data_IF_481617564729
#
_entry.id   IF_481617564729
#
_cell.length_a   1.000
_cell.length_b   1.000
_cell.length_c   1.000
_cell.angle_alpha   90.00
_cell.angle_beta   90.00
_cell.angle_gamma   90.00
#
_symmetry.space_group_name_H-M   'P 1'
#
loop_
_entity.id
_entity.type
_entity.pdbx_description
1 polymer ?
#
# COMPACT_ATOMS: atom_id res chain seq x y z
N UNK A 1 -9.61 7.41 -9.53
CA UNK A 1 -7.94 6.43 -10.24
C UNK A 1 -7.24 7.10 -9.36
N UNK A 2 -6.47 5.54 -9.34
CA UNK A 2 -5.13 5.77 -7.57
C UNK A 2 -4.20 6.53 -8.10
N UNK A 3 -4.00 7.79 -7.20
CA UNK A 3 -3.03 8.57 -7.02
C UNK A 3 -2.45 8.44 -5.54
N UNK A 4 -1.09 7.80 -5.86
CA UNK A 4 0.06 7.49 -5.26
C UNK A 4 1.29 8.60 -5.07
N UNK A 5 1.01 9.31 -3.64
CA UNK A 5 1.31 10.52 -3.42
C UNK A 5 3.14 10.52 -2.97
N UNK A 6 3.70 9.24 -2.41
CA UNK A 6 4.93 8.81 -2.55
C UNK A 6 5.75 8.29 -3.71
N UNK A 7 4.73 8.71 -4.92
CA UNK A 7 5.38 8.34 -6.46
C UNK A 7 5.93 9.65 -7.16
N UNK A 8 6.85 9.46 -8.12
CA UNK A 8 7.19 11.13 -8.57
C UNK A 8 6.25 11.19 -9.67
N UNK A 9 5.86 10.16 -10.53
CA UNK A 9 4.95 10.32 -12.12
C UNK A 9 3.67 9.98 -11.58
N UNK A 10 3.22 10.19 -10.53
CA UNK A 10 1.77 10.33 -9.86
C UNK A 10 0.30 10.34 -10.86
N UNK A 11 0.47 11.67 -11.82
CA UNK A 11 -0.38 11.14 -12.93
C UNK A 11 -0.50 10.04 -14.02
N UNK A 12 0.97 9.82 -14.48
CA UNK A 12 0.84 8.41 -15.23
C UNK A 12 -0.02 7.46 -14.87
N UNK A 13 0.60 6.95 -13.53
CA UNK A 13 -0.43 5.95 -13.02
C UNK A 13 -1.69 6.16 -12.72
N UNK A 14 -2.51 7.20 -12.71
CA UNK A 14 -3.69 7.58 -12.52
C UNK A 14 -4.25 7.64 -13.81
N UNK A 15 -4.21 8.18 -14.71
CA UNK A 15 -4.22 7.61 -16.10
C UNK A 15 -4.28 6.08 -16.86
N UNK A 16 -3.12 5.59 -16.45
CA UNK A 16 -3.18 4.10 -16.59
C UNK A 16 -4.43 3.37 -15.99
N UNK A 17 -4.65 3.50 -14.54
CA UNK A 17 -5.09 3.09 -14.04
C UNK A 17 -6.53 3.09 -14.82
N UNK A 18 -6.95 4.15 -14.93
CA UNK A 18 -7.91 5.18 -16.10
C UNK A 18 -8.55 4.29 -16.98
N UNK A 19 -7.77 4.02 -18.15
CA UNK A 19 -7.94 3.18 -19.03
C UNK A 19 -7.83 2.05 -18.70
N UNK A 20 -7.06 1.22 -18.04
CA UNK A 20 -7.41 -0.03 -17.61
C UNK A 20 -8.52 -0.65 -17.31
N UNK A 21 -9.27 0.22 -16.35
CA UNK A 21 -10.78 0.35 -15.78
C UNK A 21 -11.48 0.02 -17.12
N UNK A 22 -11.26 0.76 -18.07
CA UNK A 22 -12.24 0.89 -19.07
C UNK A 22 -12.13 0.30 -19.83
N UNK A 23 -11.20 -0.95 -19.82
CA UNK A 23 -10.41 -1.82 -21.34
C UNK A 23 -9.86 -1.16 -22.52
N UNK A 24 -9.14 -0.06 -22.24
CA UNK A 24 -8.67 0.69 -23.08
C UNK A 24 -6.97 0.23 -23.02
N UNK A 25 -6.47 -0.26 -23.38
CA UNK A 25 -4.44 -0.44 -23.74
C UNK A 25 -4.26 0.19 -24.49
N UNK A 26 -3.29 0.90 -23.89
CA UNK A 26 -2.40 1.84 -25.25
C UNK A 26 -1.16 0.97 -25.20
N UNK A 27 -0.44 1.24 -26.44
CA UNK A 27 1.19 0.33 -26.47
C UNK A 27 1.77 0.99 -25.54
N UNK A 28 1.99 1.79 -24.93
CA UNK A 28 2.94 2.24 -24.19
C UNK A 28 3.05 1.93 -22.53
N UNK A 29 1.91 1.36 -22.39
CA UNK A 29 1.13 1.05 -20.82
C UNK A 29 2.15 0.22 -20.31
N UNK A 30 2.41 -0.83 -20.65
CA UNK A 30 3.44 -1.47 -20.08
C UNK A 30 4.60 -1.78 -19.79
N UNK A 31 5.25 -0.42 -20.72
CA UNK A 31 6.54 0.32 -20.51
C UNK A 31 6.66 0.90 -19.65
N UNK A 32 5.62 1.43 -19.58
CA UNK A 32 5.28 3.08 -18.75
C UNK A 32 5.18 2.68 -17.09
N UNK A 33 3.86 1.82 -16.92
CA UNK A 33 4.09 0.59 -15.88
C UNK A 33 4.87 0.14 -15.38
N UNK A 34 6.07 -0.44 -15.96
CA UNK A 34 7.05 -0.89 -15.73
C UNK A 34 7.91 -0.08 -15.03
N UNK A 35 8.57 1.07 -15.87
CA UNK A 35 9.02 2.27 -15.59
C UNK A 35 8.43 2.92 -14.26
N UNK A 36 7.24 3.49 -13.78
CA UNK A 36 6.18 3.84 -12.97
C UNK A 36 7.11 2.80 -11.68
N UNK A 37 6.92 1.25 -11.61
CA UNK A 37 6.68 0.68 -10.64
C UNK A 37 8.21 0.63 -10.23
N UNK A 38 9.01 -0.02 -11.31
CA UNK A 38 10.52 -0.11 -10.68
C UNK A 38 11.22 0.97 -10.03
N UNK A 39 11.23 2.43 -11.32
CA UNK A 39 12.14 3.45 -10.85
C UNK A 39 11.48 4.14 -9.20
N UNK A 40 10.12 4.32 -9.00
CA UNK A 40 9.59 4.60 -7.87
C UNK A 40 9.77 3.35 -6.61
N UNK A 41 10.24 2.47 -6.92
CA UNK A 41 10.87 1.60 -5.71
C UNK A 41 12.31 1.69 -6.11
N UNK A 42 13.08 2.04 -6.41
CA UNK A 42 14.53 2.13 -6.19
C UNK A 42 14.74 3.88 -5.45
N UNK A 43 13.89 4.29 -6.26
CA UNK A 43 13.91 6.15 -5.81
C UNK A 43 13.68 6.53 -4.38
N UNK A 44 12.64 5.93 -4.37
CA UNK A 44 11.59 5.68 -2.87
C UNK A 44 13.00 5.11 -1.64
N UNK A 45 13.28 4.05 -2.12
CA UNK A 45 14.27 3.61 -1.02
C UNK A 45 15.67 4.17 -0.87
N UNK A 46 16.04 4.81 -2.01
CA UNK A 46 17.44 5.70 -1.52
C UNK A 46 16.91 7.12 -0.74
N UNK A 47 16.01 7.62 -1.02
CA UNK A 47 15.33 9.07 -0.28
C UNK A 47 14.72 8.74 0.87
N UNK A 48 14.30 7.27 1.24
CA UNK A 48 13.68 6.70 2.04
C UNK A 48 15.31 6.40 3.28
N UNK A 49 16.38 6.11 2.62
CA UNK A 49 17.44 5.70 3.54
C UNK A 49 17.78 7.32 4.09
N UNK A 50 18.02 7.81 3.11
CA UNK A 50 18.59 9.53 3.38
C UNK A 50 17.87 10.27 4.55
N UNK A 51 16.71 10.11 4.47
CA UNK A 51 15.55 10.57 5.42
C UNK A 51 15.95 9.59 6.45
N UNK A 52 16.12 8.64 6.73
CA UNK A 52 16.06 7.98 7.78
C UNK A 52 17.38 8.34 8.74
N UNK A 53 18.62 8.61 7.63
CA UNK A 53 20.06 8.71 8.09
C UNK A 53 20.51 9.92 8.80
N UNK A 54 19.56 10.79 8.78
CA UNK A 54 19.61 12.35 8.82
C UNK A 54 18.65 12.13 10.78
N UNK A 55 17.45 11.52 10.28
CA UNK A 55 16.25 11.51 11.41
C UNK A 55 16.75 10.86 12.38
N UNK A 56 17.23 9.50 12.40
CA UNK A 56 16.86 8.75 13.31
C UNK A 56 18.61 9.31 14.69
N UNK A 57 20.01 9.66 13.82
CA UNK A 57 20.74 10.10 14.81
C UNK A 57 20.31 11.30 15.28
N UNK A 58 19.24 12.57 14.42
CA UNK A 58 19.31 13.63 15.34
C UNK A 58 18.32 13.35 16.53
N UNK A 59 16.71 12.79 16.31
CA UNK A 59 16.13 11.89 17.46
C UNK A 59 16.79 10.95 18.46
N UNK A 60 17.48 10.62 18.21
CA UNK A 60 18.30 9.53 19.17
C UNK A 60 19.33 10.15 19.79
N UNK A 61 20.38 11.07 19.37
CA UNK A 61 21.34 11.52 19.77
C UNK A 61 22.48 10.68 19.57
N UNK A 62 22.40 9.64 19.29
CA UNK A 62 23.16 8.59 19.43
C UNK A 62 23.70 8.25 18.34
N UNK A 63 24.81 6.95 18.45
CA UNK A 63 25.14 6.48 16.91
C UNK A 63 23.93 4.86 16.68
N UNK A 64 23.43 5.38 15.39
CA UNK A 64 22.52 4.34 14.74
C UNK A 64 23.24 3.15 14.36
N UNK A 65 22.18 2.03 14.59
CA UNK A 65 23.01 0.82 13.77
C UNK A 65 21.90 0.48 12.54
N UNK A 66 22.13 -0.25 11.67
CA UNK A 66 20.92 -0.51 10.37
C UNK A 66 21.18 -1.62 10.12
N UNK A 67 19.90 -2.29 10.37
CA UNK A 67 19.55 -3.99 10.33
C UNK A 67 18.53 -3.87 8.87
N UNK A 68 18.94 -4.66 8.10
CA UNK A 68 17.77 -4.79 7.00
C UNK A 68 17.02 -6.03 7.14
N UNK A 69 16.08 -6.47 6.77
CA UNK A 69 15.12 -7.55 7.88
C UNK A 69 14.09 -8.19 6.61
N UNK A 70 13.78 -9.35 6.43
CA UNK A 70 12.68 -9.79 5.43
C UNK A 70 11.79 -10.01 6.04
N UNK A 71 11.50 -10.36 7.39
CA UNK A 71 10.27 -10.48 7.87
C UNK A 71 9.76 -10.27 9.33
N UNK A 72 8.45 -10.55 9.76
CA UNK A 72 8.23 -9.92 10.58
C UNK A 72 8.91 -10.34 12.05
N UNK A 73 9.28 -11.54 11.79
CA UNK A 73 9.84 -12.03 13.10
C UNK A 73 11.37 -11.30 13.56
N UNK A 74 11.94 -11.16 12.86
CA UNK A 74 12.94 -9.90 13.33
C UNK A 74 12.71 -8.57 13.83
N UNK A 75 12.10 -8.46 13.46
CA UNK A 75 11.50 -7.13 14.16
C UNK A 75 10.83 -7.35 15.77
N UNK A 76 10.02 -8.53 16.00
CA UNK A 76 9.09 -8.92 16.81
C UNK A 76 10.58 -9.35 18.18
N UNK A 77 11.61 -9.89 17.18
CA UNK A 77 12.72 -10.72 18.15
C UNK A 77 13.50 -9.33 19.06
N UNK A 78 13.86 -8.83 17.82
CA UNK A 78 14.52 -7.34 18.64
C UNK A 78 13.61 -6.29 19.50
N UNK A 79 12.39 -6.53 19.81
CA UNK A 79 11.39 -5.77 20.48
C UNK A 79 11.42 -6.28 21.44
N UNK A 80 11.20 -7.48 21.66
CA UNK A 80 10.79 -8.31 22.62
C UNK A 80 12.30 -8.73 23.50
N UNK A 81 13.37 -8.69 22.91
CA UNK A 81 14.81 -8.81 23.71
C UNK A 81 15.36 -7.97 24.06
N UNK A 82 15.42 -6.66 23.72
CA UNK A 82 15.81 -5.27 24.33
C UNK A 82 15.05 -4.36 24.94
N UNK A 83 13.71 -4.54 25.67
CA UNK A 83 12.69 -3.49 25.90
C UNK A 83 13.14 -2.26 26.40
N UNK A 84 12.53 -1.02 26.09
CA UNK A 84 12.59 0.36 26.26
C UNK A 84 13.08 0.48 27.67
N UNK A 85 11.74 -0.19 28.40
CA UNK A 85 11.31 -0.24 29.97
C UNK A 85 10.68 -1.26 30.29
N UNK A 86 10.33 -1.43 31.28
CA UNK A 86 9.42 -2.78 31.64
C UNK A 86 8.65 -2.91 32.46
N UNK A 87 7.37 -3.12 32.44
CA UNK A 87 5.81 -3.07 33.26
C UNK A 87 5.25 -4.75 33.05
N UNK A 88 4.35 -4.69 33.72
CA UNK A 88 3.81 -6.06 33.92
C UNK A 88 2.89 -6.57 32.62
N UNK A 89 2.47 -5.60 31.95
CA UNK A 89 1.49 -5.48 30.67
C UNK A 89 3.39 -6.26 29.28
N UNK A 90 4.05 -5.39 29.70
CA UNK A 90 5.30 -5.63 28.95
C UNK A 90 5.95 -7.20 28.89
N UNK A 91 5.81 -7.89 30.31
CA UNK A 91 6.31 -9.11 31.30
C UNK A 91 5.06 -9.74 30.21
N UNK A 92 4.15 -9.24 30.59
CA UNK A 92 3.02 -10.39 29.75
C UNK A 92 2.90 -10.48 28.46
N UNK A 93 2.91 -9.82 27.64
CA UNK A 93 3.62 -9.70 26.05
C UNK A 93 4.49 -10.56 25.61
N UNK A 94 5.48 -10.50 26.35
CA UNK A 94 6.65 -11.07 26.16
C UNK A 94 6.62 -12.81 26.39
N UNK A 95 6.74 -12.56 27.30
CA UNK A 95 6.08 -14.17 28.05
C UNK A 95 5.39 -15.23 27.08
N UNK A 96 4.10 -14.07 26.63
CA UNK A 96 2.93 -14.83 25.65
C UNK A 96 3.65 -15.20 24.33
N UNK A 97 4.36 -14.16 23.73
CA UNK A 97 5.50 -14.29 22.27
C UNK A 97 6.46 -15.39 22.47
N UNK A 98 7.27 -15.67 23.17
CA UNK A 98 7.93 -16.21 23.61
C UNK A 98 8.04 -17.88 24.35
N UNK A 99 6.56 -18.44 24.73
CA UNK A 99 5.86 -19.16 24.69
C UNK A 99 4.66 -20.06 23.33
N UNK A 100 4.74 -18.77 22.73
CA UNK A 100 3.56 -19.31 21.50
C UNK A 100 4.22 -18.39 20.53
N UNK A 101 5.33 -18.09 19.90
CA UNK A 101 5.94 -17.55 18.76
C UNK A 101 5.15 -17.90 17.46
N UNK A 102 4.97 -18.92 17.02
CA UNK A 102 3.99 -18.94 15.63
C UNK A 102 2.75 -18.44 15.83
N UNK A 103 1.85 -17.77 16.74
CA UNK A 103 0.76 -17.05 16.75
C UNK A 103 0.91 -15.46 16.68
N UNK A 104 1.79 -15.23 16.37
CA UNK A 104 2.13 -13.97 15.96
C UNK A 104 2.82 -13.88 14.47
N UNK A 105 2.21 -14.28 13.46
CA UNK A 105 2.62 -14.43 12.12
C UNK A 105 4.04 -14.00 11.54
N UNK A 106 5.03 -14.59 12.15
CA UNK A 106 6.33 -14.05 12.26
C UNK A 106 6.73 -13.94 10.90
N UNK A 107 6.13 -15.39 10.12
CA UNK A 107 6.67 -15.42 8.97
C UNK A 107 6.33 -14.69 7.63
N UNK A 108 4.97 -13.47 8.12
CA UNK A 108 4.81 -12.32 7.43
C UNK A 108 5.78 -11.93 6.85
N UNK A 109 6.06 -11.94 5.15
CA UNK A 109 7.45 -11.10 4.65
C UNK A 109 7.35 -9.83 4.92
N UNK A 110 8.41 -8.95 5.26
CA UNK A 110 8.50 -7.63 5.58
C UNK A 110 9.61 -7.29 5.27
N UNK A 111 10.06 -6.61 4.02
CA UNK A 111 11.00 -5.87 3.83
C UNK A 111 11.36 -4.74 4.39
N UNK A 112 12.16 -4.16 5.59
CA UNK A 112 12.44 -3.04 5.56
C UNK A 112 14.07 -2.66 6.47
N UNK A 113 14.20 -1.49 7.14
CA UNK A 113 15.45 -1.61 7.54
C UNK A 113 14.99 -0.75 9.11
N UNK A 114 15.45 -1.93 10.07
CA UNK A 114 15.48 -1.75 11.45
C UNK A 114 17.00 -0.35 11.99
N UNK A 115 16.34 -0.04 12.85
CA UNK A 115 16.84 0.93 13.47
C UNK A 115 17.05 0.64 15.54
N UNK A 116 18.21 0.77 15.51
CA UNK A 116 18.65 0.83 17.17
C UNK A 116 19.94 1.45 17.30
N UNK A 117 19.75 1.55 18.98
CA UNK A 117 20.74 2.36 19.58
C UNK A 117 21.47 1.52 20.66
N UNK A 118 23.09 1.41 20.82
CA UNK A 118 23.68 0.92 21.41
C UNK A 118 23.01 1.17 23.22
N UNK A 119 22.34 0.38 23.95
CA UNK A 119 22.02 0.28 25.34
C UNK A 119 22.50 -0.65 26.45
N UNK A 120 23.10 -0.14 27.22
CA UNK A 120 24.16 -1.43 28.24
C UNK A 120 24.59 -2.70 27.50
N UNK A 121 25.09 -2.37 26.07
CA UNK A 121 26.14 -3.00 25.25
C UNK A 121 24.89 -4.00 24.62
N UNK A 122 23.68 -4.46 24.65
CA UNK A 122 22.65 -4.13 23.77
C UNK A 122 21.83 -3.76 22.57
N UNK A 123 21.72 -4.07 21.41
CA UNK A 123 20.97 -3.15 20.50
C UNK A 123 19.21 -2.94 21.08
N UNK A 124 19.31 -1.57 21.36
CA UNK A 124 17.41 -0.96 21.83
C UNK A 124 16.84 -0.73 20.31
N UNK A 125 16.01 -1.04 19.87
CA UNK A 125 14.88 -0.52 18.34
C UNK A 125 14.72 0.64 18.92
N UNK A 126 15.11 1.72 18.33
CA UNK A 126 14.30 2.77 17.91
C UNK A 126 13.19 3.26 17.18
N UNK A 127 12.92 2.40 16.14
CA UNK A 127 12.00 2.39 14.74
C UNK A 127 12.28 2.01 13.53
N UNK A 128 11.60 2.20 12.50
CA UNK A 128 12.06 1.08 11.39
C UNK A 128 11.33 2.38 10.34
N UNK A 129 12.53 1.74 9.32
CA UNK A 129 11.23 2.19 7.41
C UNK A 129 11.13 0.59 6.90
N UNK A 130 9.98 1.37 5.88
CA UNK A 130 9.62 0.15 4.84
C UNK A 130 8.92 0.81 3.77
N UNK A 131 8.96 -0.10 2.87
CA UNK A 131 7.97 0.19 1.42
C UNK A 131 7.18 -0.20 1.29
N UNK A 132 6.21 -0.11 1.01
CA UNK A 132 4.63 -1.20 1.20
C UNK A 132 4.72 -2.05 -0.06
N UNK A 133 4.85 -3.23 -0.02
CA UNK A 133 4.91 -4.39 -1.51
C UNK A 133 4.23 -4.05 -2.41
N UNK A 134 4.20 -4.09 -3.25
CA UNK A 134 4.01 -3.76 -5.06
C UNK A 134 2.31 -4.56 -4.68
N UNK A 135 2.05 -5.69 -3.68
CA UNK A 135 0.45 -6.23 -3.89
C UNK A 135 -0.23 -5.96 -2.91
N UNK A 136 0.46 -5.32 -1.55
CA UNK A 136 -0.58 -4.79 -0.81
C UNK A 136 -0.60 -3.46 -0.77
N UNK A 137 0.23 -2.62 -2.21
CA UNK A 137 -0.32 -0.98 -2.91
C UNK A 137 -1.59 -1.84 -3.77
N UNK A 138 -1.83 -2.75 -4.63
CA UNK A 138 -2.60 -3.07 -5.53
C UNK A 138 -3.66 -3.23 -4.69
N UNK A 139 -3.57 -3.89 -3.52
CA UNK A 139 -4.61 -4.78 -2.94
C UNK A 139 -5.25 -2.79 -1.94
N UNK A 140 -4.78 -1.98 -1.44
CA UNK A 140 -5.38 -0.71 -1.01
C UNK A 140 -6.09 0.10 -2.04
N UNK A 141 -5.53 -0.17 -3.22
CA UNK A 141 -5.79 0.72 -4.18
C UNK A 141 -7.86 0.50 -4.89
N UNK A 142 -7.43 -1.32 -4.80
CA UNK A 142 -8.61 -2.23 -5.52
C UNK A 142 -9.51 -1.90 -4.04
N UNK A 143 -9.40 -1.64 -3.18
CA UNK A 143 -10.64 -1.58 -1.83
C UNK A 143 -11.05 -0.36 -1.84
N UNK A 144 -10.22 1.00 -2.59
CA UNK A 144 -10.86 2.04 -2.25
C UNK A 144 -11.91 2.09 -3.86
N UNK A 145 -11.24 1.60 -5.00
CA UNK A 145 -11.95 1.54 -6.19
C UNK A 145 -13.56 0.86 -5.87
N UNK A 146 -13.21 -0.34 -4.81
CA UNK A 146 -14.27 -1.25 -4.69
C UNK A 146 -15.28 -0.52 -3.64
N UNK A 147 -14.86 -0.39 -2.82
CA UNK A 147 -15.68 0.70 -1.56
C UNK A 147 -16.56 1.97 -2.41
N UNK A 148 -15.87 2.68 -3.73
CA UNK A 148 -16.80 3.59 -4.40
C UNK A 148 -17.90 2.76 -5.09
N UNK A 149 -17.77 2.03 -6.17
CA UNK A 149 -18.21 1.26 -6.26
C UNK A 149 -19.43 0.54 -6.14
N UNK A 150 -19.43 0.33 -4.66
CA UNK A 150 -20.19 -0.61 -3.45
C UNK A 150 -21.24 0.70 -3.18
N UNK A 151 -20.45 2.48 -3.16
CA UNK A 151 -21.53 3.14 -2.82
C UNK A 151 -22.32 4.31 -3.93
N UNK A 152 -21.94 3.49 -4.81
CA UNK A 152 -22.69 3.95 -6.49
C UNK A 152 -23.50 2.90 -6.48
N UNK A 153 -23.48 1.72 -6.53
CA UNK A 153 -24.57 0.41 -6.49
C UNK A 153 -25.70 0.90 -5.66
N UNK A 154 -25.44 0.99 -3.87
CA UNK A 154 -26.16 1.35 -3.33
C UNK A 154 -26.88 2.67 -3.21
N UNK A 155 -26.12 3.85 -3.47
CA UNK A 155 -26.86 4.48 -4.43
C UNK A 155 -27.86 4.39 -5.41
N UNK A 156 -27.28 3.56 -6.44
CA UNK A 156 -28.73 3.31 -7.19
C UNK A 156 -30.06 2.49 -6.70
N UNK A 157 -29.38 1.69 -5.79
CA UNK A 157 -30.57 0.60 -5.55
C UNK A 157 -31.45 1.54 -4.39
N UNK A 158 -30.87 2.79 -3.67
CA UNK A 158 -31.63 3.60 -2.75
C UNK A 158 -32.75 4.35 -3.73
N UNK A 159 -32.51 4.44 -5.19
CA UNK A 159 -32.90 5.55 -6.19
C UNK A 159 -34.13 4.26 -6.48
N UNK A 160 -33.98 3.09 -6.49
CA UNK A 160 -35.23 2.15 -7.10
C UNK A 160 -36.12 1.78 -6.00
N UNK A 161 -35.87 1.88 -5.09
CA UNK A 161 -36.41 2.06 -3.63
C UNK A 161 -37.15 3.05 -3.31
N UNK A 162 -36.92 3.60 -4.17
CA UNK A 162 -37.49 5.46 -3.88
C UNK A 162 -38.66 5.40 -5.17
N UNK A 163 -38.04 5.28 -6.45
CA UNK A 163 -38.70 4.72 -7.63
C UNK A 163 -40.52 4.15 -7.59
N UNK A 164 -39.91 2.39 -6.14
CA UNK A 164 -41.16 2.20 -5.80
C UNK A 164 -42.15 2.27 -4.93
N UNK A 165 -41.50 3.24 -4.01
CA UNK A 165 -42.40 3.83 -2.87
C UNK A 165 -43.27 4.74 -3.83
N UNK A 166 -42.61 5.86 -4.62
CA UNK A 166 -43.31 6.67 -5.66
C UNK A 166 -44.31 6.59 -5.99
N UNK A 167 -44.82 4.85 -6.77
CA UNK A 167 -45.35 4.39 -7.42
C UNK A 167 -46.48 4.07 -6.87
N UNK A 168 -46.49 3.34 -5.47
CA UNK A 168 -47.15 2.92 -4.44
C UNK A 168 -47.68 4.17 -3.52
N UNK A 169 -47.50 5.25 -4.20
CA UNK A 169 -47.84 6.38 -3.11
C UNK A 169 -47.93 6.61 -1.50
N UNK A 170 -46.10 6.14 -1.20
CA UNK A 170 -46.25 6.34 0.14
C UNK A 170 -44.64 6.74 0.41
N UNK A 171 -44.12 7.24 1.28
CA UNK A 171 -43.06 8.00 2.28
C UNK A 171 -42.35 6.46 1.52
N UNK A 172 -40.95 7.09 1.51
CA UNK A 172 -39.81 5.55 1.32
C UNK A 172 -39.20 5.17 2.64
N UNK A 173 -39.46 5.22 3.78
CA UNK A 173 -39.25 5.52 5.10
C UNK A 173 -40.30 4.16 5.36
N UNK A 174 -41.72 4.14 5.04
CA UNK A 174 -42.88 3.13 5.15
C UNK A 174 -42.79 2.17 4.08
N UNK A 175 -41.93 2.37 3.33
CA UNK A 175 -41.90 1.12 2.59
C UNK A 175 -41.44 -0.17 2.79
N UNK A 176 -42.20 -1.17 3.25
CA UNK A 176 -41.26 -2.39 3.52
C UNK A 176 -41.11 -3.66 2.49
N UNK A 177 -39.81 -3.34 2.60
CA UNK A 177 -39.55 -4.33 1.33
C UNK A 177 -38.75 -5.47 1.88
N UNK A 178 -39.40 -6.97 1.20
CA UNK A 178 -38.78 -8.24 1.07
C UNK A 178 -37.33 -8.69 0.73
N UNK A 179 -36.37 -9.50 1.42
CA UNK A 179 -35.37 -9.59 1.18
C UNK A 179 -35.13 -9.76 -0.63
N UNK A 180 -36.48 -10.45 -1.30
CA UNK A 180 -35.97 -10.75 -2.74
C UNK A 180 -36.02 -9.40 -3.74
N UNK A 181 -36.55 -8.24 -3.49
CA UNK A 181 -36.99 -7.46 -3.60
C UNK A 181 -35.94 -6.37 -3.49
N UNK A 182 -35.24 -6.37 -2.79
CA UNK A 182 -33.95 -5.64 -2.28
C UNK A 182 -32.64 -6.31 -3.03
N UNK A 183 -32.79 -7.46 -3.22
CA UNK A 183 -31.73 -8.10 -3.93
C UNK A 183 -31.83 -7.67 -5.57
N UNK A 184 -33.05 -7.85 -6.03
CA UNK A 184 -33.79 -7.40 -7.39
C UNK A 184 -33.20 -6.21 -7.40
N UNK A 185 -33.72 -4.82 -6.85
CA UNK A 185 -32.72 -3.90 -6.80
C UNK A 185 -31.43 -3.71 -6.77
N UNK A 186 -30.57 -4.61 -5.71
CA UNK A 186 -29.23 -4.31 -5.77
C UNK A 186 -28.71 -5.05 -7.32
N UNK A 187 -29.25 -5.90 -7.70
CA UNK A 187 -28.83 -6.67 -8.90
C UNK A 187 -28.42 -5.95 -10.04
N UNK A 188 -30.16 -4.68 -10.03
CA UNK A 188 -29.84 -3.93 -11.62
C UNK A 188 -29.49 -2.86 -10.95
N UNK A 189 -29.16 -2.23 -10.29
CA UNK A 189 -28.48 -1.38 -9.52
C UNK A 189 -26.81 -1.82 -10.09
N UNK A 190 -26.68 -2.79 -9.77
CA UNK A 190 -25.49 -3.52 -10.24
C UNK A 190 -25.22 -3.47 -11.48
N UNK A 191 -26.04 -4.27 -12.30
CA UNK A 191 -25.89 -4.42 -13.38
C UNK A 191 -26.07 -2.93 -14.21
N UNK A 192 -26.10 -1.79 -13.89
CA UNK A 192 -26.06 -0.75 -14.23
C UNK A 192 -25.17 0.18 -14.26
N UNK A 193 -24.43 -0.29 -12.91
CA UNK A 193 -23.05 0.59 -12.79
C UNK A 193 -22.18 -0.65 -13.49
N UNK A 194 -21.99 -1.87 -13.98
CA UNK A 194 -21.08 -2.81 -14.88
C UNK A 194 -21.21 -2.15 -16.16
N UNK A 195 -22.41 -1.54 -16.91
CA UNK A 195 -22.45 -0.97 -18.08
C UNK A 195 -22.11 1.00 -18.15
N UNK A 196 -22.36 1.30 -17.23
CA UNK A 196 -21.21 2.20 -16.91
C UNK A 196 -19.58 1.98 -17.19
N UNK A 197 -19.11 1.06 -16.46
CA UNK A 197 -17.83 0.94 -16.54
C UNK A 197 -17.13 0.58 -18.02
N UNK A 198 -18.36 -0.53 -18.54
CA UNK A 198 -17.75 -0.72 -19.60
C UNK A 198 -17.73 0.19 -21.26
N UNK A 199 -18.75 1.53 -21.01
CA UNK A 199 -17.97 2.67 -21.36
C UNK A 199 -17.34 3.51 -20.75
N UNK A 200 -16.30 3.41 -19.73
CA UNK A 200 -16.05 4.53 -18.99
C UNK A 200 -16.71 5.43 -18.50
N UNK A 201 -17.40 5.59 -18.17
CA UNK A 201 -18.52 6.61 -17.50
C UNK A 201 -18.65 6.56 -16.12
N UNK A 202 -18.12 5.21 -14.98
CA UNK A 202 -18.67 5.32 -13.79
C UNK A 202 -17.97 6.49 -13.00
N UNK A 203 -16.33 6.95 -13.54
CA UNK A 203 -16.06 7.74 -12.93
C UNK A 203 -15.80 9.39 -13.37
N UNK A 204 -16.02 10.07 -12.73
CA UNK A 204 -15.77 11.36 -12.78
C UNK A 204 -14.24 11.90 -13.41
N UNK A 205 -13.92 12.67 -14.31
CA UNK A 205 -12.63 12.83 -14.68
C UNK A 205 -11.81 13.35 -13.83
N UNK A 206 -12.14 13.64 -12.69
CA UNK A 206 -11.12 14.10 -11.40
C UNK A 206 -11.10 12.99 -10.14
N UNK A 207 -12.17 12.01 -10.12
CA UNK A 207 -12.31 11.27 -9.09
C UNK A 207 -10.54 11.15 -8.84
N UNK A 208 -9.97 11.03 -7.25
CA UNK A 208 -8.52 10.38 -7.13
C UNK A 208 -8.80 9.37 -5.94
N UNK A 209 -8.28 8.54 -6.14
CA UNK A 209 -8.15 7.37 -4.73
C UNK A 209 -6.67 7.72 -4.57
N UNK A 210 -6.60 8.35 -3.22
CA UNK A 210 -5.03 8.76 -2.77
C UNK A 210 -4.66 7.83 -1.90
N UNK A 211 -3.27 7.39 -2.40
CA UNK A 211 -2.40 6.42 -0.98
C UNK A 211 -1.04 7.19 -0.89
N UNK A 212 -1.25 7.47 0.21
CA UNK A 212 -0.19 8.13 1.08
C UNK A 212 1.32 7.36 1.61
N UNK A 213 0.28 5.93 2.44
CA UNK A 213 1.72 5.21 2.96
C UNK A 213 2.29 4.45 2.51
N UNK A 214 2.94 4.55 1.18
CA UNK A 214 4.44 3.61 0.54
C UNK A 214 5.27 3.69 1.22
N UNK A 215 5.72 4.83 1.14
CA UNK A 215 7.12 4.64 2.52
C UNK A 215 6.24 5.04 3.64
N UNK A 216 6.87 4.07 4.61
CA UNK A 216 6.14 4.14 6.16
C UNK A 216 7.21 4.51 6.70
N UNK A 217 7.72 5.04 7.83
CA UNK A 217 8.82 4.73 8.87
C UNK A 217 7.93 4.95 10.70
N UNK A 218 8.36 4.16 11.15
CA UNK A 218 7.97 4.06 12.88
C UNK A 218 9.09 4.19 13.07
N UNK A 219 8.63 5.18 14.70
CA UNK A 219 9.82 5.43 15.63
C UNK A 219 9.34 5.35 17.23
N UNK A 220 9.82 5.31 18.11
CA UNK A 220 9.01 4.48 19.19
C UNK A 220 9.86 5.81 19.89
N UNK A 221 8.79 6.92 20.34
CA UNK A 221 8.62 7.90 20.85
C UNK A 221 8.16 8.00 22.16
N UNK A 222 8.47 8.29 23.35
CA UNK A 222 7.70 8.31 24.39
C UNK A 222 6.81 9.71 24.44
N UNK A 223 6.13 9.47 24.72
CA UNK A 223 4.80 11.10 25.33
C UNK A 223 5.72 12.28 25.39
N UNK A 224 6.31 12.07 26.16
CA UNK A 224 7.71 13.40 26.36
C UNK A 224 8.53 13.76 25.11
N UNK A 225 8.79 12.76 24.13
CA UNK A 225 9.64 12.84 23.32
C UNK A 225 8.63 13.34 21.79
N UNK A 226 8.05 12.84 22.07
CA UNK A 226 6.94 13.35 20.58
C UNK A 226 6.72 14.74 20.12
N UNK A 227 6.90 15.71 21.25
CA UNK A 227 7.10 16.87 20.49
C UNK A 227 8.65 16.90 19.97
N UNK A 228 9.59 16.64 20.00
CA UNK A 228 11.03 16.31 19.34
C UNK A 228 11.18 16.08 18.38
N UNK A 229 9.83 14.96 17.81
CA UNK A 229 9.71 14.15 16.26
C UNK A 229 9.18 15.32 15.50
N UNK A 230 8.37 15.81 15.84
CA UNK A 230 7.23 17.23 15.47
C UNK A 230 8.86 18.13 15.18
N UNK A 231 9.24 18.66 15.64
CA UNK A 231 10.05 19.47 15.71
C UNK A 231 11.20 19.34 15.21
N UNK A 232 11.38 18.25 14.98
CA UNK A 232 13.14 17.80 13.96
C UNK A 232 12.26 17.91 12.62
N UNK A 233 10.90 17.43 12.22
CA UNK A 233 9.72 17.64 10.93
C UNK A 233 10.47 18.75 10.51
N UNK A 234 9.77 19.60 11.44
CA UNK A 234 9.17 21.34 11.19
C UNK A 234 10.72 22.07 10.64
N UNK A 235 11.81 21.63 11.34
CA UNK A 235 13.36 22.28 11.39
C UNK A 235 13.90 21.84 10.27
N UNK A 236 13.35 21.05 9.57
CA UNK A 236 14.37 20.20 8.58
C UNK A 236 14.28 20.94 7.04
N UNK A 237 15.03 21.29 6.78
CA UNK A 237 14.49 22.69 4.92
C UNK A 237 13.61 21.96 4.21
N UNK A 238 13.89 20.60 4.02
CA UNK A 238 13.31 19.69 2.74
C UNK A 238 11.86 19.12 3.33
N UNK A 239 11.04 19.34 4.30
CA UNK A 239 10.16 18.85 4.83
C UNK A 239 9.23 19.83 5.47
N UNK A 240 7.65 19.38 4.90
CA UNK A 240 6.77 20.11 4.73
C UNK A 240 5.61 18.99 5.53
N UNK A 241 4.94 19.20 6.67
CA UNK A 241 3.92 18.33 8.01
C UNK A 241 2.81 18.77 6.84
N UNK A 242 2.16 17.68 6.52
CA UNK A 242 1.11 17.74 5.61
C UNK A 242 -0.51 17.88 6.47
N UNK A 243 -0.38 16.56 7.51
CA UNK A 243 -1.28 16.14 8.24
C UNK A 243 -0.80 15.40 9.43
N UNK A 244 -1.29 15.71 10.46
CA UNK A 244 -0.87 15.22 11.78
C UNK A 244 -2.35 14.82 12.46
N UNK A 245 -2.53 12.86 12.15
CA UNK A 245 -3.89 12.35 12.84
C UNK A 245 -3.74 11.67 14.22
N UNK A 246 -4.43 11.58 15.43
CA UNK A 246 -4.10 11.28 16.66
C UNK A 246 -5.33 9.86 16.37
N UNK A 247 -4.25 8.74 16.86
CA UNK A 247 -5.24 7.49 16.84
C UNK A 247 -5.17 7.45 18.73
N UNK A 248 -6.47 7.38 19.33
CA UNK A 248 -6.99 6.29 20.66
C UNK A 248 -7.84 5.28 20.71
N UNK A 249 -7.77 4.71 21.55
CA UNK A 249 -8.89 3.23 22.13
C UNK A 249 -7.65 2.26 21.76
N UNK A 250 -8.79 1.34 20.86
CA UNK A 250 -7.57 0.16 20.49
C UNK A 250 -6.43 -0.03 19.83
N UNK A 251 -5.66 0.99 19.40
CA UNK A 251 -4.53 1.16 18.57
C UNK A 251 -4.71 2.87 18.66
N UNK A 252 -3.27 2.79 19.46
CA UNK A 252 -2.94 4.28 19.69
C UNK A 252 -1.20 4.89 19.10
N UNK A 253 -1.54 5.81 18.46
CA UNK A 253 -0.49 6.12 17.45
C UNK A 253 -0.59 7.66 17.20
N UNK A 254 0.76 8.54 16.73
CA UNK A 254 0.20 10.13 15.99
C UNK A 254 0.80 9.45 14.55
N UNK A 255 -0.09 9.43 13.66
CA UNK A 255 0.48 9.51 12.19
C UNK A 255 0.45 10.81 11.95
N UNK A 256 1.79 11.18 11.15
CA UNK A 256 2.33 12.30 10.47
C UNK A 256 2.49 12.21 8.49
N UNK A 257 1.53 12.52 8.05
CA UNK A 257 2.11 12.97 6.83
C UNK A 257 2.97 14.03 6.19
N UNK A 258 4.21 13.66 5.70
CA UNK A 258 4.80 14.71 5.26
C UNK A 258 5.34 14.90 4.10
N UNK A 259 5.83 15.58 3.22
CA UNK A 259 6.48 15.69 1.92
C UNK A 259 7.73 15.88 2.03
N UNK A 260 8.55 15.35 1.44
CA UNK A 260 10.37 15.23 1.33
C UNK A 260 10.67 15.21 0.42
N UNK A 261 11.67 16.62 0.15
CA UNK A 261 11.66 17.06 -1.33
C UNK A 261 13.59 17.06 -1.24
N UNK A 262 14.20 16.17 -1.64
CA UNK A 262 15.88 16.09 -1.08
C UNK A 262 16.11 16.52 -2.55
N UNK A 263 17.96 16.91 -2.41
CA UNK A 263 18.38 17.07 -3.24
C UNK A 263 18.54 15.48 -3.89
N UNK A 264 17.58 15.74 -5.32
CA UNK A 264 17.68 14.88 -6.36
C UNK A 264 19.25 14.52 -6.83
N UNK A 265 19.64 15.63 -7.12
CA UNK A 265 21.28 15.27 -7.81
C UNK A 265 22.34 14.92 -7.26
N UNK A 266 22.09 15.01 -5.81
CA UNK A 266 23.17 14.12 -4.40
C UNK A 266 22.26 12.79 -4.97
N UNK A 267 21.37 12.73 -4.44
CA UNK A 267 20.92 10.95 -4.39
C UNK A 267 21.09 9.96 -5.66
N UNK A 268 21.30 11.16 -6.99
CA UNK A 268 20.85 10.63 -8.09
C UNK A 268 22.86 10.29 -8.44
N UNK A 269 23.85 10.92 -7.83
CA UNK A 269 24.97 10.55 -7.79
C UNK A 269 25.84 9.36 -7.47
N UNK A 270 25.10 8.58 -7.00
CA UNK A 270 25.55 6.87 -6.68
C UNK A 270 24.58 6.43 -7.32
N UNK A 271 25.95 5.22 -7.85
CA UNK A 271 24.88 4.34 -9.43
C UNK A 271 24.11 3.85 -8.53
N UNK A 272 23.62 2.34 -9.80
CA UNK A 272 22.41 1.62 -9.51
C UNK A 272 23.30 0.77 -9.09
N UNK A 273 23.44 -0.48 -7.93
CA UNK A 273 24.03 -1.32 -7.78
C UNK A 273 23.47 -2.48 -8.66
N UNK A 274 25.11 -3.61 -8.90
CA UNK A 274 24.93 -4.57 -10.11
C UNK A 274 23.50 -5.58 -9.85
N UNK A 275 23.33 -5.72 -8.47
CA UNK A 275 22.29 -6.36 -7.87
C UNK A 275 20.82 -5.65 -8.11
N UNK A 276 20.54 -4.51 -8.65
CA UNK A 276 19.66 -3.39 -8.87
C UNK A 276 19.20 -3.58 -10.09
N UNK A 277 20.19 -3.55 -10.83
CA UNK A 277 20.23 -3.52 -12.88
C UNK A 277 19.69 -4.79 -13.50
N UNK A 278 20.93 -5.98 -12.06
CA UNK A 278 20.02 -7.50 -13.08
C UNK A 278 18.75 -7.52 -12.88
N UNK A 279 18.39 -7.11 -11.53
CA UNK A 279 17.18 -7.40 -11.43
C UNK A 279 15.63 -6.45 -12.43
N UNK A 280 16.43 -5.29 -12.55
CA UNK A 280 15.52 -4.60 -13.39
C UNK A 280 15.86 -4.91 -15.02
N UNK A 281 16.36 -5.30 -15.44
CA UNK A 281 16.96 -6.33 -16.46
C UNK A 281 16.06 -7.76 -17.17
N UNK A 282 16.20 -8.36 -15.93
CA UNK A 282 15.34 -9.40 -15.75
C UNK A 282 13.68 -8.90 -15.60
N UNK A 283 13.08 -7.68 -15.32
CA UNK A 283 12.39 -7.04 -15.76
C UNK A 283 11.48 -6.98 -16.75
N UNK A 284 12.61 -7.02 -17.87
CA UNK A 284 12.87 -6.76 -18.98
C UNK A 284 12.96 -5.15 -19.51
N UNK A 285 13.57 -4.66 -18.56
CA UNK A 285 14.35 -2.87 -18.78
C UNK A 285 15.43 -3.21 -19.16
N UNK A 286 15.89 -2.67 -20.61
CA UNK A 286 16.92 -2.86 -20.97
C UNK A 286 18.21 -2.15 -20.53
N UNK A 287 19.25 -2.85 -20.34
CA UNK A 287 20.35 -2.92 -19.65
C UNK A 287 21.59 -1.54 -20.06
N UNK A 288 21.66 -1.13 -20.79
CA UNK A 288 22.30 -0.02 -22.19
C UNK A 288 21.49 1.56 -21.43
N UNK A 289 20.03 1.17 -20.97
CA UNK A 289 19.39 2.70 -21.01
C UNK A 289 19.28 2.71 -19.52
N UNK A 290 18.97 1.91 -18.53
CA UNK A 290 18.38 1.74 -17.16
C UNK A 290 19.11 2.83 -16.40
N UNK A 291 20.15 3.19 -16.36
CA UNK A 291 20.48 4.36 -15.57
C UNK A 291 20.42 5.53 -16.07
N UNK A 292 20.05 5.91 -17.34
CA UNK A 292 19.90 7.01 -17.68
C UNK A 292 18.72 7.10 -17.68
N UNK A 293 17.40 6.50 -18.02
CA UNK A 293 16.17 6.40 -18.12
C UNK A 293 16.14 6.61 -16.70
N UNK A 294 16.57 5.87 -15.57
CA UNK A 294 16.39 6.44 -14.22
C UNK A 294 16.71 7.06 -13.90
N UNK A 295 18.04 8.14 -14.00
CA UNK A 295 18.31 9.78 -13.97
C UNK A 295 16.86 10.25 -14.40
N UNK A 296 16.35 10.28 -15.65
CA UNK A 296 15.83 11.14 -16.72
C UNK A 296 14.83 10.67 -15.55
N UNK A 297 14.22 10.02 -15.52
CA UNK A 297 12.88 10.21 -15.05
C UNK A 297 12.68 10.43 -13.57
N UNK A 298 13.55 10.28 -12.53
CA UNK A 298 13.90 11.11 -11.45
C UNK A 298 13.72 12.77 -11.25
N UNK A 299 14.75 12.93 -12.71
CA UNK A 299 15.16 14.65 -12.45
C UNK A 299 13.56 15.16 -13.08
N UNK A 300 13.09 14.28 -14.39
CA UNK A 300 11.57 14.81 -14.39
C UNK A 300 10.03 14.85 -14.04
N UNK A 301 10.83 14.06 -13.01
CA UNK A 301 9.32 13.87 -11.85
C UNK A 301 8.45 15.06 -10.77
N UNK A 302 7.97 14.39 -10.36
CA UNK A 302 7.81 15.82 -8.76
C UNK A 302 8.85 15.93 -8.07
N UNK A 303 8.77 16.99 -7.20
CA UNK A 303 9.95 17.75 -6.57
C UNK A 303 10.31 16.63 -5.29
N UNK A 304 8.63 16.38 -4.68
CA UNK A 304 9.09 15.58 -3.30
C UNK A 304 7.99 14.34 -3.59
N UNK A 305 7.78 13.60 -2.22
CA UNK A 305 7.26 12.63 -2.36
C UNK A 305 6.60 12.78 -0.54
N UNK A 306 5.63 11.83 -0.41
CA UNK A 306 4.99 11.84 1.18
C UNK A 306 5.41 10.60 1.22
N UNK A 307 5.49 10.72 2.76
CA UNK A 307 6.22 9.89 3.54
C UNK A 307 5.15 9.45 4.62
N UNK A 308 4.36 8.45 5.24
CA UNK A 308 3.99 8.40 6.42
C UNK A 308 4.48 7.83 7.25
N UNK A 309 5.26 9.12 8.73
CA UNK A 309 5.54 8.81 10.14
C UNK A 309 4.40 8.49 11.13
N UNK A 310 5.16 7.06 11.52
CA UNK A 310 4.01 7.19 12.80
C UNK A 310 4.76 6.90 14.21
N UNK A 311 4.33 7.54 15.28
CA UNK A 311 5.09 7.50 16.41
C UNK A 311 3.93 6.97 17.16
N UNK A 312 4.70 6.09 18.06
CA UNK A 312 4.32 5.44 19.18
C UNK A 312 5.08 5.62 20.27
N UNK A 313 4.96 5.20 21.67
CA UNK A 313 5.37 4.74 22.79
C UNK A 313 6.44 3.15 22.51
N UNK A 314 6.93 2.84 23.47
CA UNK A 314 7.26 1.46 23.50
C UNK A 314 5.90 0.29 23.50
N UNK A 315 5.32 0.67 24.73
CA UNK A 315 4.63 -0.61 24.64
C UNK A 315 3.75 -0.14 23.72
N UNK A 316 2.90 0.50 23.38
CA UNK A 316 2.03 0.81 21.96
C UNK A 316 2.75 -0.19 20.74
N UNK A 317 3.99 0.66 20.23
CA UNK A 317 4.52 -0.39 19.64
C UNK A 317 4.69 -2.06 19.67
N UNK A 318 4.76 -2.62 20.97
CA UNK A 318 4.42 -3.72 21.41
C UNK A 318 3.46 -4.60 21.30
N UNK A 319 2.27 -3.81 21.52
CA UNK A 319 1.21 -3.53 21.34
C UNK A 319 0.34 -4.32 19.93
N UNK A 320 1.14 -3.20 18.84
CA UNK A 320 1.02 -3.26 16.98
C UNK A 320 1.49 -4.24 16.82
N UNK A 321 2.24 -5.25 17.60
CA UNK A 321 3.01 -6.12 16.77
C UNK A 321 3.08 -7.39 17.28
N UNK A 322 2.68 -7.71 18.75
CA UNK A 322 2.33 -8.89 19.47
C UNK A 322 1.27 -8.60 20.50
N UNK A 323 0.69 -7.64 20.49
CA UNK A 323 -0.60 -7.47 21.49
C UNK A 323 -2.21 -7.64 20.83
N UNK A 324 -2.60 -6.47 21.90
CA UNK A 324 -4.13 -6.64 21.02
C UNK A 324 -4.43 -5.63 19.88
N UNK A 325 -3.58 -4.64 19.34
CA UNK A 325 -3.58 -4.34 18.14
C UNK A 325 -2.71 -4.57 16.88
N UNK A 326 -2.45 -5.98 17.13
CA UNK A 326 -1.39 -6.29 15.94
C UNK A 326 -1.91 -6.00 14.61
N UNK A 327 -1.13 -5.48 14.03
CA UNK A 327 -0.93 -5.12 12.85
C UNK A 327 -1.21 -5.89 11.65
N UNK A 328 -1.28 -6.88 11.59
CA UNK A 328 -2.00 -8.28 10.98
C UNK A 328 -3.15 -8.46 11.04
N UNK A 329 -3.85 -9.32 12.11
CA UNK A 329 -5.09 -9.29 12.32
C UNK A 329 -5.74 -8.02 12.33
N UNK A 330 -5.10 -6.85 12.15
CA UNK A 330 -6.40 -5.29 11.49
C UNK A 330 -6.26 -5.80 10.24
N UNK A 331 -5.28 -6.05 9.70
CA UNK A 331 -5.48 -6.31 8.22
C UNK A 331 -6.59 -7.62 8.17
N UNK A 332 -5.89 -8.54 8.62
CA UNK A 332 -7.13 -9.37 7.70
C UNK A 332 -8.66 -9.04 8.50
N UNK A 333 -9.09 -8.63 9.63
CA UNK A 333 -10.60 -8.06 9.87
C UNK A 333 -11.10 -7.06 8.94
N UNK A 334 -10.23 -6.58 8.17
CA UNK A 334 -10.31 -5.22 7.07
C UNK A 334 -10.70 -6.19 5.47
N UNK A 335 -10.30 -7.12 5.86
CA UNK A 335 -10.59 -7.68 4.74
C UNK A 335 -11.65 -8.68 4.89
N UNK A 336 -11.67 -9.21 6.06
CA UNK A 336 -13.29 -9.71 6.14
C UNK A 336 -14.20 -9.03 6.51
N UNK A 337 -14.27 -8.05 6.71
CA UNK A 337 -15.49 -7.29 7.24
C UNK A 337 -16.10 -6.08 6.11
N UNK A 338 -15.05 -6.71 5.05
CA UNK A 338 -15.45 -5.96 3.64
C UNK A 338 -17.47 -6.12 2.88
N UNK A 339 -17.93 -4.99 3.11
CA UNK A 339 -19.53 -5.16 2.69
C UNK A 339 -19.73 -5.05 1.09
N UNK A 340 -18.70 -5.17 0.39
CA UNK A 340 -19.38 -5.80 -1.14
C UNK A 340 -18.18 -6.61 -1.53
N UNK A 341 -18.34 -7.64 -2.03
CA UNK A 341 -17.95 -8.93 -2.62
C UNK A 341 -17.99 -9.69 -3.70
N UNK A 342 -18.86 -8.70 -4.24
CA UNK A 342 -19.48 -8.93 -5.77
C UNK A 342 -18.44 -8.73 -6.65
N UNK A 343 -18.93 -9.64 -8.19
CA UNK A 343 -17.98 -9.69 -8.97
C UNK A 343 -17.12 -8.13 -9.30
N UNK A 344 -17.46 -7.42 -9.70
CA UNK A 344 -16.81 -6.33 -9.43
C UNK A 344 -16.09 -5.83 -8.81
N UNK A 345 -15.62 -5.89 -7.42
CA UNK A 345 -14.92 -5.81 -6.22
C UNK A 345 -13.56 -6.59 -6.41
N UNK A 346 -14.26 -8.11 -7.36
CA UNK A 346 -13.21 -8.71 -7.11
C UNK A 346 -12.41 -8.53 -8.35
N UNK A 347 -12.63 -8.08 -9.49
CA UNK A 347 -12.49 -7.83 -10.78
C UNK A 347 -11.33 -6.31 -10.47
N UNK A 348 -11.89 -5.57 -10.06
CA UNK A 348 -10.82 -4.75 -9.47
C UNK A 348 -9.44 -4.94 -9.05
N UNK A 349 -9.86 -6.30 -7.63
CA UNK A 349 -9.25 -6.76 -7.13
C UNK A 349 -7.66 -7.31 -8.48
N UNK A 350 -8.12 -8.25 -8.98
CA UNK A 350 -7.72 -8.64 -9.98
C UNK A 350 -6.84 -7.58 -10.79
N UNK A 351 -7.59 -6.99 -11.72
CA UNK A 351 -6.97 -5.80 -12.37
C UNK A 351 -5.83 -4.82 -12.03
N UNK A 352 -6.00 -4.60 -11.03
CA UNK A 352 -5.11 -4.26 -10.05
C UNK A 352 -4.03 -5.16 -9.47
N UNK A 353 -4.17 -6.14 -8.98
CA UNK A 353 -3.28 -7.43 -9.12
C UNK A 353 -2.03 -7.65 -10.20
N UNK A 354 -2.72 -7.58 -11.30
CA UNK A 354 -1.97 -7.82 -12.35
C UNK A 354 -1.37 -6.89 -12.82
N UNK A 355 -1.73 -5.57 -13.21
CA UNK A 355 -1.24 -4.06 -13.35
C UNK A 355 0.42 -3.89 -12.56
N UNK A 356 -0.23 -3.99 -11.13
CA UNK A 356 1.53 -4.16 -9.66
C UNK A 356 2.10 -5.08 -10.52
N UNK A 357 1.62 -6.50 -10.50
CA UNK A 357 2.41 -7.60 -11.24
C UNK A 357 3.49 -6.81 -12.39
N UNK A 358 2.39 -6.83 -13.43
CA UNK A 358 3.45 -6.05 -14.60
C UNK A 358 4.93 -5.91 -14.66
N UNK A 359 4.85 -4.42 -13.33
CA UNK A 359 6.34 -3.96 -13.00
C UNK A 359 7.16 -4.46 -12.84
N UNK A 360 6.81 -6.06 -11.56
CA UNK A 360 7.73 -7.01 -11.57
C UNK A 360 7.60 -8.18 -12.22
N UNK A 361 7.12 -8.55 -13.41
CA UNK A 361 6.70 -9.21 -14.24
C UNK A 361 8.19 -9.65 -15.34
N UNK A 362 8.77 -10.42 -16.00
CA UNK A 362 9.71 -10.66 -17.19
C UNK A 362 9.23 -9.90 -18.43
N UNK A 363 7.98 -10.06 -18.27
CA UNK A 363 6.88 -9.69 -19.90
C UNK A 363 6.86 -8.21 -20.19
N UNK A 364 7.44 -8.23 -21.16
CA UNK A 364 7.56 -6.97 -22.20
C UNK A 364 6.62 -6.67 -23.11
N UNK A 365 5.92 -7.11 -23.01
CA UNK A 365 4.28 -6.95 -24.48
C UNK A 365 2.71 -7.76 -23.50
N UNK A 366 2.00 -7.26 -23.47
CA UNK A 366 0.58 -7.36 -23.53
C UNK A 366 -0.06 -6.79 -24.82
N UNK A 367 -1.35 -7.51 -25.19
CA UNK A 367 -1.63 -7.64 -26.28
C UNK A 367 -3.21 -6.91 -26.30
N UNK A 368 -3.40 -7.41 -25.10
CA UNK A 368 -5.17 -7.30 -24.25
C UNK A 368 -5.18 -7.34 -23.05
N UNK A 369 -5.93 -6.78 -21.90
CA UNK A 369 -5.99 -7.01 -20.77
C UNK A 369 -7.19 -8.00 -21.04
N UNK A 370 -6.44 -8.83 -19.71
CA UNK A 370 -7.14 -9.73 -19.31
C UNK A 370 -8.03 -9.95 -18.31
N UNK A 371 -8.39 -8.90 -17.36
CA UNK A 371 -9.94 -8.40 -16.91
C UNK A 371 -10.15 -7.32 -17.32
N UNK A 372 -11.51 -7.60 -17.72
CA UNK A 372 -12.52 -6.64 -17.43
C UNK A 372 -13.29 -6.73 -16.40
N UNK A 373 -13.29 -5.35 -15.96
CA UNK A 373 -14.63 -5.20 -14.95
C UNK A 373 -15.93 -5.95 -14.55
N UNK A 374 -16.58 -5.71 -15.34
CA UNK A 374 -17.23 -6.01 -15.85
C UNK A 374 -17.99 -7.79 -15.99
N UNK A 375 -17.24 -8.52 -16.68
CA UNK A 375 -17.38 -9.58 -16.98
C UNK A 375 -17.15 -10.78 -15.80
N UNK A 376 -17.74 -11.65 -15.86
CA UNK A 376 -17.66 -12.90 -14.54
C UNK A 376 -16.56 -13.86 -15.36
N UNK A 377 -15.50 -13.87 -13.90
CA UNK A 377 -14.68 -15.20 -14.16
C UNK A 377 -14.51 -16.40 -12.85
N UNK A 378 -14.10 -17.34 -13.07
CA UNK A 378 -13.89 -17.53 -12.20
C UNK A 378 -12.70 -17.74 -11.31
N UNK A 379 -12.28 -18.06 -10.09
CA UNK A 379 -10.95 -17.24 -9.37
C UNK A 379 -9.87 -17.69 -9.95
N UNK A 380 -10.14 -19.26 -10.07
CA UNK A 380 -8.76 -20.19 -11.20
C UNK A 380 -8.53 -19.38 -12.76
N UNK A 381 -8.91 -18.71 -13.56
CA UNK A 381 -8.89 -17.85 -14.58
C UNK A 381 -7.83 -16.89 -14.11
N UNK A 382 -7.99 -16.22 -12.63
CA UNK A 382 -6.73 -15.02 -12.25
C UNK A 382 -5.12 -15.85 -11.74
N UNK A 383 -5.43 -17.41 -11.65
CA UNK A 383 -3.82 -17.58 -11.67
C UNK A 383 -3.44 -17.94 -12.61
N UNK A 384 -4.46 -18.44 -13.75
CA UNK A 384 -3.66 -18.50 -14.90
C UNK A 384 -2.71 -17.18 -15.68
N UNK A 385 -3.46 -16.31 -15.51
CA UNK A 385 -3.55 -14.81 -15.81
C UNK A 385 -2.16 -14.54 -15.03
N UNK A 386 -1.66 -14.72 -13.94
CA UNK A 386 -0.88 -14.19 -13.35
C UNK A 386 0.16 -15.26 -13.60
N UNK A 387 0.18 -16.93 -13.61
CA UNK A 387 1.30 -18.18 -14.35
C UNK A 387 2.11 -17.50 -15.42
N UNK A 388 1.11 -17.14 -16.49
CA UNK A 388 1.42 -16.85 -17.92
C UNK A 388 2.21 -15.36 -17.50
N UNK A 389 2.05 -14.34 -17.06
CA UNK A 389 2.93 -13.06 -17.02
C UNK A 389 3.90 -13.29 -15.91
N UNK A 390 3.92 -14.47 -15.45
CA UNK A 390 5.44 -14.63 -15.14
C UNK A 390 6.17 -15.98 -15.70
N UNK A 391 5.31 -16.33 -16.98
CA UNK A 391 6.01 -17.68 -17.35
C UNK A 391 6.45 -18.61 -16.89
N UNK A 392 5.55 -19.09 -15.90
CA UNK A 392 5.18 -20.50 -15.53
C UNK A 392 5.15 -21.20 -16.44
N UNK A 393 5.37 -22.36 -16.52
CA UNK A 393 4.46 -23.34 -17.54
C UNK A 393 3.41 -23.79 -16.72
N UNK A 394 2.48 -24.49 -17.80
CA UNK A 394 1.27 -25.13 -17.45
C UNK A 394 1.39 -26.58 -17.24
N UNK A 395 0.40 -27.12 -16.53
CA UNK A 395 0.83 -28.80 -16.24
C UNK A 395 0.67 -29.47 -17.25
N UNK A 396 0.30 -28.77 -18.70
CA UNK A 396 0.14 -29.92 -19.75
C UNK A 396 0.98 -30.00 -20.74
N UNK A 397 1.95 -28.79 -19.90
CA UNK A 397 3.05 -28.61 -21.64
C UNK A 397 4.22 -29.36 -21.08
N UNK A 398 3.93 -31.01 -20.79
CA UNK A 398 5.35 -32.37 -21.14
C UNK A 398 4.84 -33.26 -21.74
N UNK A 399 4.27 -32.89 -23.58
CA UNK A 399 4.69 -33.29 -24.56
C UNK A 399 5.56 -32.70 -25.40
#
# INVERSE_FOLDING_TARGET
MIRINSFLHRQQLYDITRRWLADQLEPADLVTLKTLINFNSLWINRLGRDFAQWFFPQFSGDKVQEQTVSNKGELKDLLVQNPRYVNERIISLNRRYEQHPERYLRETPFSGVLYSVERQGKPAYIGSRRIKRVRRIAEKGARRISDYIYKQIKQRADLLAQERADIMGIHKSELISTPEQMNDEFERAESRIAMALSRGQLFPKEQAFILEDVLGVKVIAEEYEQPKVIQLLKEHPHCEIIEIEHHRGHYNATNVVFRYAPNKEELLAQPLSTIALDRLVHRGLRRDRVEGDFRQFVLSGEDSIHIELIISDFQEMLESEIGRSMHENRIIRQRMNQSYRGHLARNVSYLMEFMFACGISPKTRIDDLPIKVWIRYMPDYFDEVLKDLFQIPRFREIE
#
